data_IF_442101220464
#
_entry.id   IF_442101220464
#
_cell.length_a   1.000
_cell.length_b   1.000
_cell.length_c   1.000
_cell.angle_alpha   90.00
_cell.angle_beta   90.00
_cell.angle_gamma   90.00
#
_symmetry.space_group_name_H-M   'P 1'
#
loop_
_entity.id
_entity.type
_entity.pdbx_description
1 polymer ?
#
# COMPACT_ATOMS: atom_id res chain seq x y z
N UNK A 1 -62.05 26.06 15.12
CA UNK A 1 -61.26 26.34 13.95
C UNK A 1 -59.90 25.93 15.08
N UNK A 2 -59.48 24.86 14.87
CA UNK A 2 -57.79 24.32 15.72
C UNK A 2 -57.13 24.53 14.64
N UNK A 3 -56.07 24.64 14.77
CA UNK A 3 -54.11 24.71 13.76
C UNK A 3 -54.13 23.44 14.27
N UNK A 4 -53.26 22.72 13.46
CA UNK A 4 -52.69 21.48 14.24
C UNK A 4 -50.94 22.20 13.96
N UNK A 5 -50.05 21.79 15.55
CA UNK A 5 -49.29 21.84 15.82
C UNK A 5 -47.98 20.72 14.80
N UNK A 6 -47.39 21.78 14.37
CA UNK A 6 -46.21 21.15 13.70
C UNK A 6 -45.44 20.42 14.43
N UNK A 7 -45.09 19.13 14.93
CA UNK A 7 -43.92 19.46 15.42
C UNK A 7 -42.70 18.50 14.95
N UNK A 8 -41.87 19.59 14.41
CA UNK A 8 -40.42 19.69 13.88
C UNK A 8 -39.77 18.53 14.77
N UNK A 9 -39.26 17.63 14.12
CA UNK A 9 -38.90 15.94 14.55
C UNK A 9 -37.04 16.60 13.61
N UNK A 10 -36.97 16.75 15.00
CA UNK A 10 -34.78 16.60 14.97
C UNK A 10 -34.30 15.47 14.61
N UNK A 11 -34.18 14.90 13.35
CA UNK A 11 -33.61 13.94 12.54
C UNK A 11 -32.15 14.26 12.78
N UNK A 12 -31.39 13.81 14.19
CA UNK A 12 -29.95 13.28 14.06
C UNK A 12 -30.17 12.28 13.45
N UNK A 13 -29.29 12.77 12.27
CA UNK A 13 -28.74 12.19 11.55
C UNK A 13 -27.32 11.05 12.18
N UNK A 14 -27.71 10.17 12.60
CA UNK A 14 -26.24 8.58 12.90
C UNK A 14 -25.62 9.18 12.09
N UNK A 15 -24.32 9.42 12.24
CA UNK A 15 -23.50 8.94 10.91
C UNK A 15 -23.49 7.40 10.82
N UNK A 16 -23.11 6.67 9.88
CA UNK A 16 -23.32 5.27 9.62
C UNK A 16 -21.62 4.71 9.97
N UNK A 17 -22.06 4.01 11.11
CA UNK A 17 -20.63 3.54 12.02
C UNK A 17 -19.58 2.96 10.82
N UNK A 18 -20.16 3.08 9.80
CA UNK A 18 -18.90 2.45 8.42
C UNK A 18 -17.94 3.91 8.37
N UNK A 19 -18.68 4.91 8.19
CA UNK A 19 -17.87 6.41 8.05
C UNK A 19 -17.13 6.53 9.18
N UNK A 20 -17.35 6.42 10.29
CA UNK A 20 -16.42 6.49 11.78
C UNK A 20 -15.10 5.20 11.48
N UNK A 21 -15.71 4.06 11.12
CA UNK A 21 -14.50 3.13 11.27
C UNK A 21 -13.96 3.83 10.18
N UNK A 22 -13.87 3.93 8.74
CA UNK A 22 -13.47 4.58 7.97
C UNK A 22 -12.01 5.80 8.32
N UNK A 23 -12.90 6.47 9.01
CA UNK A 23 -11.54 7.68 9.82
C UNK A 23 -11.18 7.44 10.32
N UNK A 24 -11.31 5.77 11.49
CA UNK A 24 -10.32 5.41 12.43
C UNK A 24 -8.96 4.90 11.90
N UNK A 25 -9.46 4.46 10.90
CA UNK A 25 -8.61 3.33 10.09
C UNK A 25 -7.52 4.67 9.30
N UNK A 26 -7.99 5.58 8.70
CA UNK A 26 -7.64 6.58 8.06
C UNK A 26 -6.43 7.35 9.29
N UNK A 27 -6.81 7.78 10.66
CA UNK A 27 -6.39 8.58 11.51
C UNK A 27 -4.84 7.58 11.86
N UNK A 28 -5.22 6.24 11.78
CA UNK A 28 -3.87 5.25 12.51
C UNK A 28 -3.11 4.96 11.26
N UNK A 29 -3.67 5.17 10.16
CA UNK A 29 -2.70 5.51 8.81
C UNK A 29 -1.79 6.53 8.55
N UNK A 30 -2.35 7.17 8.90
CA UNK A 30 -1.64 8.55 8.79
C UNK A 30 -0.83 9.50 10.31
N UNK A 31 -0.80 8.54 11.36
CA UNK A 31 -0.55 8.50 12.75
C UNK A 31 0.60 7.69 12.38
N UNK A 32 0.82 6.15 11.43
CA UNK A 32 1.67 5.89 11.29
C UNK A 32 2.72 6.43 10.44
N UNK A 33 2.21 7.29 9.27
CA UNK A 33 3.23 7.61 8.05
C UNK A 33 3.91 8.64 9.11
N UNK A 34 3.48 9.90 9.86
CA UNK A 34 3.54 10.86 10.57
C UNK A 34 5.14 10.07 11.26
N UNK A 35 4.63 9.36 12.35
CA UNK A 35 5.66 8.93 13.06
C UNK A 35 6.86 8.44 12.46
N UNK A 36 6.95 7.90 10.96
CA UNK A 36 7.61 7.18 10.19
C UNK A 36 8.62 8.52 9.92
N UNK A 37 7.54 9.82 9.63
CA UNK A 37 8.70 11.40 9.50
C UNK A 37 9.52 11.78 10.41
N UNK A 38 9.47 11.58 11.34
CA UNK A 38 9.66 12.16 12.25
C UNK A 38 11.31 11.52 12.93
N UNK A 39 11.47 10.34 12.41
CA UNK A 39 12.70 9.60 12.47
C UNK A 39 14.00 9.95 11.57
N UNK A 40 13.81 10.69 10.44
CA UNK A 40 14.69 11.28 10.05
C UNK A 40 15.80 12.22 10.18
N UNK A 41 15.79 13.28 11.29
CA UNK A 41 16.51 14.19 11.65
C UNK A 41 16.91 13.98 13.32
N UNK A 42 17.36 13.30 13.25
CA UNK A 42 18.43 13.11 14.32
C UNK A 42 19.90 13.38 14.04
N UNK A 43 20.45 15.03 13.77
CA UNK A 43 21.60 15.36 13.83
C UNK A 43 22.31 15.00 15.13
N UNK A 44 23.31 14.58 14.85
CA UNK A 44 24.14 13.55 15.85
C UNK A 44 24.56 15.44 16.77
N UNK A 45 24.30 15.84 18.22
CA UNK A 45 25.18 16.67 18.86
C UNK A 45 26.47 16.31 19.29
N UNK A 46 27.20 16.85 19.61
CA UNK A 46 28.89 16.44 19.71
C UNK A 46 28.75 15.96 21.30
N UNK A 47 29.50 14.98 21.39
CA UNK A 47 29.44 14.07 23.14
C UNK A 47 30.45 15.66 23.72
N UNK A 48 30.25 15.49 24.64
CA UNK A 48 30.89 16.89 25.54
C UNK A 48 32.14 15.57 26.04
N UNK A 49 33.21 16.22 26.02
CA UNK A 49 34.41 14.86 26.86
C UNK A 49 34.36 14.64 27.87
N UNK A 50 33.95 13.47 28.63
CA UNK A 50 34.19 13.14 29.81
C UNK A 50 35.27 13.32 30.75
N UNK A 51 35.08 14.28 32.11
CA UNK A 51 36.08 14.40 33.06
C UNK A 51 36.48 13.39 32.99
N UNK A 52 37.83 13.04 33.75
CA UNK A 52 38.33 11.45 34.50
C UNK A 52 37.97 11.35 35.11
N UNK A 53 38.66 9.71 35.53
CA UNK A 53 38.16 8.86 36.43
C UNK A 53 38.30 8.93 37.75
N UNK A 54 36.91 8.39 38.64
CA UNK A 54 37.56 8.16 40.16
C UNK A 54 37.00 6.94 40.18
N UNK A 55 37.32 5.89 40.82
CA UNK A 55 38.19 4.43 40.86
C UNK A 55 36.92 3.28 40.97
N UNK A 56 37.25 2.38 41.14
CA UNK A 56 36.14 1.13 40.65
C UNK A 56 35.19 0.46 41.95
N UNK A 57 34.38 0.85 41.55
CA UNK A 57 32.98 -0.07 42.53
C UNK A 57 32.22 -0.97 41.19
N UNK A 58 32.83 -2.40 41.56
CA UNK A 58 32.50 -3.21 40.24
C UNK A 58 30.47 -3.27 40.76
N UNK A 59 30.18 -2.87 39.35
CA UNK A 59 29.05 -3.40 38.70
C UNK A 59 29.30 -3.56 36.92
N UNK A 60 29.17 -4.61 36.36
CA UNK A 60 28.98 -4.96 35.11
C UNK A 60 27.38 -4.49 34.87
N UNK A 61 27.40 -3.03 34.29
CA UNK A 61 25.78 -2.68 33.79
C UNK A 61 26.28 -3.10 32.12
N UNK A 62 26.17 -4.56 32.27
CA UNK A 62 25.84 -4.96 30.51
C UNK A 62 24.52 -5.36 30.56
N UNK A 63 23.57 -4.83 29.47
CA UNK A 63 22.20 -5.17 29.41
C UNK A 63 22.26 -6.62 29.52
N UNK A 64 22.22 -7.58 30.24
CA UNK A 64 21.89 -8.75 30.21
C UNK A 64 20.55 -9.05 29.37
N UNK A 65 20.06 -8.95 28.88
CA UNK A 65 18.93 -10.29 28.02
C UNK A 65 19.21 -11.52 28.36
N UNK A 66 18.08 -11.26 29.34
CA UNK A 66 17.78 -12.54 29.82
C UNK A 66 16.98 -13.32 29.12
N UNK A 67 17.47 -13.78 28.25
CA UNK A 67 16.53 -14.73 26.88
C UNK A 67 15.88 -15.96 27.28
N UNK A 68 15.68 -16.41 28.44
CA UNK A 68 15.25 -17.40 28.99
C UNK A 68 14.47 -16.74 30.57
N UNK A 69 13.12 -16.58 30.36
CA UNK A 69 12.12 -16.48 31.63
C UNK A 69 12.64 -17.58 32.68
N UNK A 70 11.68 -17.78 33.76
CA UNK A 70 11.63 -19.29 34.94
C UNK A 70 10.89 -19.75 34.06
N UNK A 71 11.34 -21.15 34.06
CA UNK A 71 10.60 -22.50 33.50
C UNK A 71 11.22 -22.41 31.74
N UNK A 72 12.22 -21.75 31.23
CA UNK A 72 12.25 -22.17 30.14
C UNK A 72 11.27 -21.69 28.76
N UNK A 73 10.46 -20.60 29.27
CA UNK A 73 9.60 -19.64 28.51
C UNK A 73 10.44 -18.60 28.33
N UNK A 74 9.99 -17.66 27.35
CA UNK A 74 10.61 -16.56 26.49
C UNK A 74 10.51 -15.77 27.28
N UNK A 75 11.13 -14.77 27.57
CA UNK A 75 11.04 -13.75 28.34
C UNK A 75 10.59 -12.40 28.03
N UNK A 76 9.06 -11.88 29.03
CA UNK A 76 8.62 -10.81 28.69
C UNK A 76 9.27 -9.92 27.38
N UNK A 77 10.75 -9.47 27.94
CA UNK A 77 11.24 -8.89 26.56
C UNK A 77 11.70 -9.24 25.48
N UNK A 78 11.78 -10.37 25.19
CA UNK A 78 11.63 -11.45 24.11
C UNK A 78 10.57 -10.99 23.25
N UNK A 79 9.30 -11.55 23.63
CA UNK A 79 8.12 -11.39 23.46
C UNK A 79 7.71 -9.76 23.16
N UNK A 80 8.08 -9.06 23.57
CA UNK A 80 7.90 -7.23 23.65
C UNK A 80 9.11 -6.87 22.28
N UNK A 81 9.66 -7.47 22.32
CA UNK A 81 11.06 -7.11 21.39
C UNK A 81 10.49 -7.82 19.83
N UNK A 82 9.97 -9.24 20.06
CA UNK A 82 9.50 -9.44 18.50
C UNK A 82 8.33 -8.84 18.02
N UNK A 83 7.55 -8.86 19.38
CA UNK A 83 6.43 -7.92 18.78
C UNK A 83 6.19 -6.61 18.41
N UNK A 84 7.12 -5.87 18.66
CA UNK A 84 7.39 -4.74 17.71
C UNK A 84 8.14 -4.43 16.21
N UNK A 85 9.39 -5.83 16.71
CA UNK A 85 9.18 -6.43 15.09
C UNK A 85 8.64 -6.89 14.32
N UNK A 86 7.66 -7.01 14.64
CA UNK A 86 6.48 -7.83 13.84
C UNK A 86 5.85 -6.60 13.16
N UNK A 87 5.34 -5.82 14.60
CA UNK A 87 4.76 -4.63 14.09
C UNK A 87 4.96 -3.08 13.47
N UNK A 88 6.20 -3.29 13.27
CA UNK A 88 7.32 -2.69 12.34
C UNK A 88 6.97 -2.88 11.17
N UNK A 89 6.93 -4.51 10.45
CA UNK A 89 6.87 -4.68 9.83
C UNK A 89 5.57 -4.70 8.94
N UNK A 90 4.40 -4.71 9.85
CA UNK A 90 3.05 -4.67 9.48
C UNK A 90 2.86 -4.03 8.29
N UNK A 91 2.72 -2.37 8.40
CA UNK A 91 2.50 -1.54 6.99
C UNK A 91 2.71 -2.24 6.23
N UNK A 92 4.16 -2.12 5.72
CA UNK A 92 4.68 -2.49 4.64
C UNK A 92 3.86 -3.99 4.01
N UNK A 93 3.51 -4.78 4.78
CA UNK A 93 3.56 -6.48 4.32
C UNK A 93 1.53 -6.46 3.74
N UNK A 94 1.07 -5.15 4.41
CA UNK A 94 -0.09 -4.87 4.24
C UNK A 94 -0.45 -4.35 2.95
N UNK A 95 0.20 -3.45 2.55
CA UNK A 95 0.52 -2.68 1.43
C UNK A 95 0.71 -3.01 0.39
N UNK A 96 1.60 -4.43 0.42
CA UNK A 96 2.08 -5.55 -0.58
C UNK A 96 1.07 -6.85 -0.53
N UNK A 97 -0.08 -6.75 0.20
CA UNK A 97 -1.33 -7.59 0.14
C UNK A 97 -2.80 -6.39 -0.73
N UNK A 98 -2.26 -5.27 -0.92
CA UNK A 98 -3.19 -4.44 -1.34
C UNK A 98 -3.22 -4.17 -2.76
N UNK A 99 -4.09 -3.35 -3.51
CA UNK A 99 -4.04 -2.85 -5.07
C UNK A 99 -3.02 -1.83 -4.89
N UNK A 100 -2.49 -1.59 -3.84
CA UNK A 100 -1.58 0.05 -4.12
C UNK A 100 -0.28 -0.09 -4.97
N UNK A 101 0.36 -0.85 -4.97
CA UNK A 101 1.37 -1.60 -5.54
C UNK A 101 1.32 -1.26 -7.22
N UNK A 102 0.03 -1.47 -7.71
CA UNK A 102 -0.38 -2.12 -8.82
C UNK A 102 -0.03 -0.46 -9.27
N UNK A 103 -1.45 0.73 -8.48
CA UNK A 103 -1.66 2.06 -8.94
C UNK A 103 -0.83 2.64 -8.91
N UNK A 104 0.42 2.52 -7.68
CA UNK A 104 1.44 3.68 -7.59
C UNK A 104 2.46 3.57 -8.71
N UNK A 105 2.67 1.90 -9.18
CA UNK A 105 3.69 2.05 -10.65
C UNK A 105 2.73 2.72 -11.63
N UNK A 106 1.49 1.97 -11.99
CA UNK A 106 1.05 2.87 -13.18
C UNK A 106 1.00 4.41 -13.13
N UNK A 107 0.99 5.02 -11.56
CA UNK A 107 0.65 6.49 -11.83
C UNK A 107 2.56 6.99 -11.90
N UNK A 108 3.53 6.23 -11.89
CA UNK A 108 4.56 6.90 -11.83
C UNK A 108 5.00 6.26 -13.26
N UNK A 109 4.54 5.17 -14.12
CA UNK A 109 4.97 5.26 -15.30
C UNK A 109 3.74 6.23 -15.85
N UNK A 110 3.02 6.36 -15.88
CA UNK A 110 2.19 7.82 -16.36
C UNK A 110 3.06 9.06 -16.18
N UNK A 111 3.67 9.14 -15.07
CA UNK A 111 4.63 10.38 -14.90
C UNK A 111 5.44 10.62 -15.78
N UNK A 112 6.38 9.14 -15.67
CA UNK A 112 7.16 9.35 -16.90
C UNK A 112 6.99 9.41 -18.45
N UNK A 113 5.96 8.40 -18.86
CA UNK A 113 5.77 9.20 -20.08
C UNK A 113 5.40 10.22 -20.24
N UNK A 114 4.80 11.60 -19.80
CA UNK A 114 4.77 12.27 -19.86
C UNK A 114 6.20 13.31 -19.39
N UNK A 115 6.82 12.64 -19.31
CA UNK A 115 8.13 13.39 -19.68
C UNK A 115 8.68 14.30 -17.83
N UNK A 116 7.65 14.03 -17.08
CA UNK A 116 7.61 14.89 -16.35
C UNK A 116 8.59 14.47 -15.21
N UNK A 117 9.54 14.18 -14.54
CA UNK A 117 10.62 13.58 -13.70
C UNK A 117 10.23 13.83 -12.21
N UNK A 118 9.62 14.88 -12.20
CA UNK A 118 9.24 15.19 -10.64
C UNK A 118 7.88 15.94 -10.19
N UNK A 119 7.12 15.73 -11.58
CA UNK A 119 5.86 16.72 -11.16
C UNK A 119 4.70 15.42 -11.87
N UNK A 120 3.94 14.61 -10.70
CA UNK A 120 3.51 15.38 -9.33
C UNK A 120 4.75 15.15 -8.38
N UNK A 121 5.07 15.34 -7.06
CA UNK A 121 6.30 14.13 -6.55
C UNK A 121 5.50 12.93 -6.32
N UNK A 122 6.33 12.11 -5.77
CA UNK A 122 6.17 11.05 -5.36
C UNK A 122 5.34 10.61 -4.05
N UNK A 123 5.47 11.54 -2.78
CA UNK A 123 4.40 11.72 -2.13
C UNK A 123 2.76 12.15 -2.47
N UNK A 124 2.69 12.76 -3.11
CA UNK A 124 1.44 12.95 -3.96
C UNK A 124 1.27 11.52 -4.45
N UNK A 125 1.77 10.94 -5.33
CA UNK A 125 1.49 9.59 -6.35
C UNK A 125 1.03 8.56 -4.92
N UNK A 126 2.33 8.37 -3.95
CA UNK A 126 1.52 7.43 -2.96
C UNK A 126 0.66 7.81 -2.28
N UNK A 127 0.46 9.19 -1.90
CA UNK A 127 -0.94 9.29 -1.27
C UNK A 127 -2.08 9.48 -2.02
N UNK A 128 -1.90 9.71 -3.30
CA UNK A 128 -3.40 8.99 -4.63
C UNK A 128 -3.63 7.41 -4.36
N UNK A 129 -2.80 7.11 -4.60
CA UNK A 129 -2.29 5.17 -4.49
C UNK A 129 -3.06 4.73 -3.40
N UNK A 130 -2.43 5.16 -1.91
CA UNK A 130 -3.09 5.17 -1.29
C UNK A 130 -4.65 4.94 -1.12
N UNK A 131 -5.19 6.36 -1.28
CA UNK A 131 -6.83 6.71 -1.18
C UNK A 131 -7.19 5.95 -2.40
N UNK A 132 -6.76 5.51 -3.63
CA UNK A 132 -7.57 4.43 -4.33
C UNK A 132 -7.51 3.37 -3.69
N UNK A 133 -6.46 2.37 -3.21
CA UNK A 133 -6.17 1.31 -2.74
C UNK A 133 -7.52 1.26 -1.67
N UNK A 134 -7.30 2.17 -0.53
CA UNK A 134 -8.71 1.80 0.14
C UNK A 134 -10.15 2.05 0.35
N UNK A 135 -10.10 2.43 -1.11
CA UNK A 135 -11.57 2.93 -1.95
C UNK A 135 -12.12 1.16 -2.29
N UNK A 136 -10.84 0.54 -3.40
CA UNK A 136 -10.70 -0.56 -3.64
C UNK A 136 -10.99 -1.79 -2.95
N UNK A 137 -10.06 -1.85 -1.94
CA UNK A 137 -10.40 -2.43 -0.91
C UNK A 137 -11.19 -2.23 0.38
N UNK A 138 -12.08 -1.17 0.18
CA UNK A 138 -13.34 -0.97 0.98
C UNK A 138 -13.94 -2.10 1.25
N UNK A 139 -14.87 -3.29 0.27
CA UNK A 139 -15.42 -4.42 1.08
C UNK A 139 -14.35 -4.95 1.34
N UNK A 140 -13.05 -5.53 1.27
CA UNK A 140 -12.45 -6.48 2.00
C UNK A 140 -11.91 -6.39 3.44
N UNK A 141 -12.20 -4.28 3.78
CA UNK A 141 -12.24 -3.84 4.68
C UNK A 141 -13.24 -4.14 6.20
N UNK A 142 -14.42 -3.71 5.00
CA UNK A 142 -15.65 -4.20 5.95
C UNK A 142 -15.75 -5.38 6.02
N UNK A 143 -15.26 -6.76 5.52
CA UNK A 143 -15.50 -8.12 5.81
C UNK A 143 -13.97 -8.35 6.98
N UNK A 144 -13.05 -7.65 6.36
CA UNK A 144 -12.27 -8.15 8.02
C UNK A 144 -13.00 -7.14 9.12
N UNK A 145 -13.48 -6.59 8.91
CA UNK A 145 -14.33 -5.45 10.28
C UNK A 145 -15.52 -6.49 11.06
N UNK A 146 -15.97 -7.03 10.29
CA UNK A 146 -17.10 -7.83 10.22
C UNK A 146 -16.63 -9.39 10.67
N UNK A 147 -15.78 -9.83 10.45
CA UNK A 147 -15.59 -11.41 11.09
C UNK A 147 -14.34 -11.53 11.37
N UNK A 148 -13.26 -10.16 11.50
CA UNK A 148 -12.14 -9.96 12.93
C UNK A 148 -12.33 -9.35 13.70
N UNK A 149 -12.73 -7.85 13.54
CA UNK A 149 -12.21 -6.60 14.36
C UNK A 149 -13.73 -6.64 15.51
N UNK A 150 -14.66 -6.62 15.18
CA UNK A 150 -16.46 -6.30 15.70
C UNK A 150 -16.23 -7.41 16.65
N UNK A 151 -15.88 -9.16 16.30
CA UNK A 151 -16.06 -10.15 17.28
C UNK A 151 -14.86 -10.10 18.31
N UNK A 152 -13.37 -9.60 18.06
CA UNK A 152 -12.60 -9.36 18.53
C UNK A 152 -12.88 -8.22 19.97
N UNK A 153 -13.62 -7.11 19.50
CA UNK A 153 -13.97 -6.29 20.53
C UNK A 153 -14.62 -6.69 21.21
N UNK A 154 -15.99 -7.69 21.19
CA UNK A 154 -17.18 -7.96 22.07
C UNK A 154 -16.63 -8.54 22.64
N UNK A 155 -15.31 -9.53 22.94
CA UNK A 155 -14.59 -10.43 23.86
C UNK A 155 -15.18 -11.87 22.62
N UNK A 156 -15.70 -11.97 21.68
CA UNK A 156 -16.25 -13.31 21.62
C UNK A 156 -15.19 -14.26 20.92
N UNK A 157 -14.30 -13.83 20.84
CA UNK A 157 -13.30 -14.31 20.14
C UNK A 157 -11.73 -13.56 20.45
N UNK A 158 -10.69 -14.49 20.68
CA UNK A 158 -9.15 -14.20 21.12
C UNK A 158 -8.29 -13.70 19.85
N UNK A 159 -7.44 -12.78 20.20
CA UNK A 159 -6.67 -12.34 19.40
C UNK A 159 -5.78 -13.30 18.13
N UNK A 160 -5.34 -14.88 18.47
CA UNK A 160 -5.33 -15.55 17.27
C UNK A 160 -6.54 -15.49 16.70
N UNK A 161 -7.38 -16.17 17.36
CA UNK A 161 -8.79 -15.88 15.98
C UNK A 161 -8.95 -15.10 15.26
N UNK A 162 -8.89 -13.82 15.85
CA UNK A 162 -8.80 -12.69 14.82
C UNK A 162 -7.84 -12.42 13.86
N UNK A 163 -7.26 -13.12 14.18
CA UNK A 163 -5.99 -13.13 12.98
C UNK A 163 -6.31 -13.78 12.07
N UNK A 164 -6.66 -15.40 12.08
CA UNK A 164 -7.22 -16.00 11.71
C UNK A 164 -8.21 -15.56 10.72
N UNK A 165 -9.40 -15.11 11.47
CA UNK A 165 -10.73 -14.54 10.65
C UNK A 165 -10.36 -13.07 9.55
N UNK A 166 -9.37 -12.75 9.81
CA UNK A 166 -8.66 -11.20 8.84
C UNK A 166 -7.87 -11.82 7.69
N UNK A 167 -7.64 -13.08 8.10
CA UNK A 167 -6.67 -13.64 6.77
C UNK A 167 -7.79 -13.95 5.84
N UNK A 168 -8.96 -14.72 5.80
CA UNK A 168 -9.18 -15.25 4.57
C UNK A 168 -10.24 -14.20 3.20
N UNK A 169 -10.74 -12.94 3.89
CA UNK A 169 -10.88 -12.14 2.98
C UNK A 169 -9.49 -11.37 2.16
N UNK A 170 -8.37 -10.85 2.95
CA UNK A 170 -7.28 -10.61 2.30
C UNK A 170 -7.15 -11.65 1.12
N UNK A 171 -7.13 -13.23 1.50
CA UNK A 171 -6.50 -14.03 1.04
C UNK A 171 -7.52 -14.12 -0.41
N UNK A 172 -9.04 -14.05 -0.30
CA UNK A 172 -10.00 -14.13 -1.47
C UNK A 172 -9.34 -12.96 -1.90
N UNK A 173 -8.88 -11.67 -2.15
CA UNK A 173 -8.89 -10.83 -2.77
C UNK A 173 -7.73 -10.86 -3.19
N UNK A 174 -6.39 -11.47 -3.03
CA UNK A 174 -5.47 -11.62 -3.51
C UNK A 174 -5.44 -13.20 -4.08
N UNK A 175 -6.26 -13.98 -4.06
CA UNK A 175 -6.34 -15.49 -5.33
C UNK A 175 -7.35 -14.70 -6.49
N UNK A 176 -8.02 -13.82 -5.97
CA UNK A 176 -9.15 -13.37 -7.16
C UNK A 176 -7.84 -12.36 -8.23
N UNK A 177 -7.11 -11.77 -7.85
CA UNK A 177 -5.91 -11.20 -8.60
C UNK A 177 -4.72 -11.42 -8.73
N UNK A 178 -4.28 -13.21 -8.64
CA UNK A 178 -3.32 -13.55 -8.89
C UNK A 178 -3.39 -14.80 -9.99
N UNK A 179 -2.66 -14.70 -10.85
CA UNK A 179 -2.55 -15.23 -12.27
C UNK A 179 -2.33 -16.88 -11.97
N UNK A 180 -2.42 -18.13 -12.18
CA UNK A 180 -2.19 -19.21 -11.92
C UNK A 180 -0.86 -19.49 -12.42
N UNK A 181 -0.33 -18.75 -13.08
CA UNK A 181 0.87 -19.01 -13.72
C UNK A 181 2.01 -18.74 -12.82
N UNK A 182 1.77 -17.36 -12.00
CA UNK A 182 2.30 -17.29 -10.80
C UNK A 182 2.20 -17.64 -9.73
N UNK A 183 1.05 -18.73 -9.55
CA UNK A 183 1.08 -18.87 -8.54
C UNK A 183 1.61 -20.97 -8.68
N UNK A 184 1.81 -21.62 -9.72
CA UNK A 184 2.58 -21.81 -9.87
C UNK A 184 4.55 -22.14 -10.42
N UNK A 185 4.69 -20.97 -10.41
CA UNK A 185 5.83 -20.69 -10.62
C UNK A 185 6.42 -20.36 -8.88
N UNK A 186 5.82 -19.77 -7.94
CA UNK A 186 6.02 -19.64 -6.65
C UNK A 186 5.85 -20.87 -6.03
N UNK A 187 4.54 -21.80 -6.02
CA UNK A 187 4.80 -23.14 -5.32
C UNK A 187 6.16 -24.02 -6.04
N UNK A 188 6.60 -24.21 -7.31
CA UNK A 188 7.47 -24.31 -7.73
C UNK A 188 8.73 -24.52 -6.99
N UNK A 189 8.59 -22.77 -6.95
CA UNK A 189 10.31 -22.28 -6.60
C UNK A 189 10.10 -22.32 -5.03
N UNK A 190 9.16 -22.98 -4.25
CA UNK A 190 9.10 -23.38 -2.75
C UNK A 190 9.24 -25.04 -2.54
N UNK A 191 9.89 -25.71 -4.22
CA UNK A 191 9.79 -26.97 -3.67
C UNK A 191 8.47 -27.99 -3.42
N UNK A 192 7.52 -27.04 -3.76
CA UNK A 192 6.12 -27.73 -3.39
C UNK A 192 5.26 -28.13 -4.43
N UNK A 193 4.60 -29.18 -4.56
CA UNK A 193 3.54 -29.72 -5.65
C UNK A 193 2.55 -28.89 -6.18
N UNK A 194 2.25 -28.89 -7.07
CA UNK A 194 0.70 -27.34 -7.26
C UNK A 194 -0.27 -27.83 -6.90
N UNK A 195 -0.60 -26.48 -5.86
CA UNK A 195 -2.10 -27.33 -5.10
C UNK A 195 -3.13 -27.52 -5.85
N UNK A 196 -4.04 -28.36 -5.29
CA UNK A 196 -5.24 -28.48 -6.11
C UNK A 196 -6.16 -27.06 -6.24
N UNK A 197 -6.26 -25.97 -5.65
CA UNK A 197 -6.85 -25.59 -5.35
C UNK A 197 -6.62 -24.10 -4.97
N UNK A 198 -6.89 -23.19 -5.38
CA UNK A 198 -6.12 -21.38 -4.92
C UNK A 198 -6.35 -21.47 -3.37
N UNK A 199 -7.43 -21.84 -2.86
CA UNK A 199 -7.51 -21.95 -0.94
C UNK A 199 -6.97 -22.61 -0.58
N UNK A 200 -5.89 -23.81 -0.82
CA UNK A 200 -4.85 -24.19 -0.13
C UNK A 200 -3.62 -23.85 -0.19
N UNK A 201 -3.58 -22.87 -1.07
CA UNK A 201 -2.26 -21.82 -1.21
C UNK A 201 -1.67 -21.79 -0.22
N UNK A 202 -0.59 -21.94 0.41
CA UNK A 202 0.22 -20.58 1.47
C UNK A 202 0.16 -19.47 1.64
N UNK A 203 0.11 -18.87 2.56
CA UNK A 203 0.27 -17.09 2.48
C UNK A 203 1.61 -16.79 2.04
N UNK A 204 2.48 -17.31 2.44
CA UNK A 204 3.64 -17.43 2.00
C UNK A 204 4.31 -17.59 0.43
N UNK A 205 3.22 -18.34 -0.10
CA UNK A 205 3.58 -18.35 -1.50
C UNK A 205 2.55 -17.70 -2.30
N UNK A 206 1.32 -17.29 -1.99
CA UNK A 206 0.89 -16.58 -2.38
C UNK A 206 1.31 -14.83 -2.37
N UNK A 207 1.63 -14.33 -1.35
CA UNK A 207 1.67 -12.73 -0.89
C UNK A 207 2.94 -12.79 -1.94
N UNK A 208 3.71 -13.44 -2.50
CA UNK A 208 5.09 -12.64 -3.71
C UNK A 208 4.54 -13.04 -4.96
N UNK A 209 3.22 -14.18 -5.37
CA UNK A 209 2.97 -14.72 -6.35
C UNK A 209 1.96 -13.83 -6.78
N UNK A 210 1.18 -13.13 -6.01
CA UNK A 210 0.00 -11.94 -6.00
C UNK A 210 0.51 -10.58 -6.48
N UNK A 211 2.23 -9.76 -5.92
CA UNK A 211 3.03 -9.13 -6.18
C UNK A 211 3.50 -9.40 -7.34
N UNK A 212 4.17 -10.42 -8.08
CA UNK A 212 4.23 -10.32 -9.33
C UNK A 212 3.53 -10.54 -10.30
N UNK A 213 2.23 -10.77 -9.97
CA UNK A 213 0.84 -10.60 -10.71
C UNK A 213 0.50 -8.92 -10.89
N UNK A 214 0.13 -8.28 -10.00
CA UNK A 214 0.53 -7.23 -9.78
C UNK A 214 1.24 -6.18 -10.87
N UNK A 215 2.48 -6.40 -10.54
CA UNK A 215 3.46 -5.77 -11.08
C UNK A 215 2.99 -5.71 -12.61
N UNK A 216 3.07 -6.80 -12.92
CA UNK A 216 3.12 -7.49 -14.62
C UNK A 216 1.86 -6.79 -15.30
N UNK A 217 0.41 -6.48 -14.26
CA UNK A 217 -0.62 -6.28 -14.77
C UNK A 217 -0.23 -4.63 -14.55
N UNK A 218 0.21 -4.22 -13.89
CA UNK A 218 0.75 -2.85 -13.96
C UNK A 218 1.18 -2.25 -14.76
N UNK A 219 2.56 -3.28 -15.11
CA UNK A 219 3.84 -2.95 -16.74
C UNK A 219 2.72 -2.85 -17.80
N UNK A 220 1.63 -3.95 -17.87
CA UNK A 220 0.91 -3.90 -18.75
C UNK A 220 0.09 -2.59 -19.11
N UNK A 221 -0.34 -2.27 -18.19
CA UNK A 221 -1.36 -0.77 -18.05
C UNK A 221 -0.40 0.17 -18.39
N UNK A 222 0.84 0.44 -17.60
CA UNK A 222 1.50 1.54 -18.27
C UNK A 222 2.16 1.68 -19.19
N UNK A 223 2.35 0.34 -19.97
CA UNK A 223 2.97 0.16 -21.56
C UNK A 223 1.58 1.10 -22.58
N UNK A 224 0.44 0.90 -22.18
CA UNK A 224 -0.14 1.00 -23.07
C UNK A 224 -1.12 2.55 -22.67
N UNK A 225 -0.63 3.36 -21.83
CA UNK A 225 -0.63 4.33 -21.53
C UNK A 225 0.97 5.15 -22.21
N UNK A 226 1.96 4.88 -21.99
CA UNK A 226 3.56 4.96 -22.92
C UNK A 226 3.41 5.02 -24.38
N UNK A 227 2.59 4.15 -24.73
CA UNK A 227 2.31 3.91 -26.27
C UNK A 227 1.90 5.53 -27.03
N UNK A 228 0.95 6.05 -27.05
CA UNK A 228 0.87 6.96 -27.53
C UNK A 228 1.92 7.93 -27.03
N UNK A 229 2.25 8.18 -26.18
CA UNK A 229 3.31 9.70 -25.58
C UNK A 229 4.85 9.17 -26.40
N UNK A 230 4.65 7.58 -27.06
CA UNK A 230 6.07 7.53 -27.61
C UNK A 230 5.92 7.90 -28.98
N UNK A 231 5.06 7.61 -29.76
CA UNK A 231 4.59 8.00 -30.71
C UNK A 231 5.05 9.48 -31.10
N UNK A 232 3.93 10.48 -30.29
CA UNK A 232 4.68 11.92 -30.16
C UNK A 232 6.22 11.85 -30.24
N UNK A 233 7.15 11.45 -29.62
CA UNK A 233 8.07 11.60 -29.47
C UNK A 233 8.92 11.34 -30.59
N UNK A 234 8.61 10.10 -31.62
CA UNK A 234 9.24 9.73 -32.27
C UNK A 234 9.08 10.46 -33.71
N UNK A 235 7.35 11.05 -33.44
CA UNK A 235 6.75 12.26 -34.64
C UNK A 235 7.75 13.55 -34.91
N UNK A 236 8.27 14.20 -33.51
CA UNK A 236 8.97 15.11 -33.09
C UNK A 236 10.49 15.08 -33.62
N UNK A 237 10.79 13.97 -33.12
CA UNK A 237 12.39 13.49 -33.18
C UNK A 237 12.33 13.94 -34.86
N UNK A 238 11.81 12.87 -35.85
CA UNK A 238 11.78 13.13 -37.17
C UNK A 238 11.32 14.48 -37.63
N UNK A 239 10.59 15.05 -37.33
CA UNK A 239 10.41 16.11 -37.84
C UNK A 239 11.49 17.53 -37.82
N UNK A 240 12.33 17.13 -36.22
CA UNK A 240 13.26 18.33 -36.09
C UNK A 240 14.66 17.42 -36.93
N UNK A 241 14.88 16.10 -36.70
CA UNK A 241 15.97 15.46 -38.03
C UNK A 241 15.64 15.69 -39.26
N UNK A 242 14.89 16.07 -40.02
CA UNK A 242 14.55 16.57 -41.25
C UNK A 242 14.80 17.90 -41.29
N UNK A 243 14.68 18.89 -40.34
CA UNK A 243 14.99 20.00 -40.06
C UNK A 243 16.48 20.36 -40.12
N UNK A 244 17.45 19.58 -39.56
CA UNK A 244 18.63 19.51 -39.52
C UNK A 244 18.78 19.71 -38.29
N UNK A 245 18.42 19.69 -37.09
CA UNK A 245 18.13 20.35 -35.77
C UNK A 245 18.41 19.48 -34.15
N UNK A 246 19.98 18.60 -35.17
CA UNK A 246 20.07 17.59 -34.29
C UNK A 246 20.97 18.21 -33.22
N UNK A 247 20.91 19.09 -32.91
CA UNK A 247 21.22 19.45 -31.23
C UNK A 247 20.47 19.71 -29.98
N UNK A 248 18.85 19.96 -30.73
CA UNK A 248 17.56 20.00 -29.57
C UNK A 248 17.30 18.90 -29.00
N UNK A 249 17.19 18.73 -27.78
CA UNK A 249 16.49 17.09 -27.44
C UNK A 249 15.04 17.30 -27.57
N UNK A 250 14.99 16.30 -28.66
CA UNK A 250 13.20 16.29 -29.05
C UNK A 250 12.11 16.11 -27.86
N UNK A 251 12.58 15.21 -26.46
CA UNK A 251 11.58 15.57 -25.48
C UNK A 251 11.28 16.64 -24.91
N UNK A 252 12.13 17.73 -24.59
CA UNK A 252 11.99 19.05 -24.33
C UNK A 252 10.62 19.91 -25.53
N UNK A 253 10.64 19.42 -26.48
CA UNK A 253 9.68 19.72 -27.79
C UNK A 253 8.70 18.89 -28.14
N UNK A 254 8.42 17.84 -27.23
CA UNK A 254 7.54 16.90 -27.55
C UNK A 254 6.66 17.25 -26.51
N UNK A 255 7.00 17.35 -25.62
CA UNK A 255 6.17 17.85 -23.60
C UNK A 255 5.06 18.74 -24.00
N UNK A 256 4.90 19.91 -24.35
CA UNK A 256 3.90 20.56 -24.75
C UNK A 256 2.60 19.94 -25.38
N UNK A 257 2.89 18.93 -26.59
CA UNK A 257 1.93 17.94 -27.55
C UNK A 257 1.80 17.11 -26.34
N UNK A 258 2.35 16.35 -25.57
CA UNK A 258 1.77 15.36 -24.75
C UNK A 258 0.95 15.55 -23.41
N UNK A 259 1.57 16.93 -23.06
CA UNK A 259 0.35 17.33 -21.62
C UNK A 259 -0.73 17.55 -22.65
N UNK A 260 -1.04 18.53 -23.75
CA UNK A 260 -1.94 19.07 -24.28
C UNK A 260 -3.15 17.65 -24.91
N UNK A 261 -2.39 16.56 -25.48
CA UNK A 261 -2.85 15.15 -25.44
C UNK A 261 -3.59 14.52 -24.26
N UNK A 262 -2.74 14.63 -22.98
CA UNK A 262 -2.98 14.00 -21.78
C UNK A 262 -4.41 15.11 -21.14
N UNK A 263 -3.86 16.26 -21.36
CA UNK A 263 -5.91 17.00 -20.84
C UNK A 263 -6.98 16.71 -21.93
N UNK A 264 -6.55 16.37 -23.02
CA UNK A 264 -7.75 16.69 -24.27
C UNK A 264 -8.49 15.07 -24.10
N UNK A 265 -7.93 14.21 -24.24
CA UNK A 265 -8.46 12.70 -23.66
C UNK A 265 -8.43 12.94 -22.12
N UNK A 266 -8.56 13.56 -21.28
CA UNK A 266 -9.07 13.09 -19.47
C UNK A 266 -8.12 12.21 -19.10
N UNK A 267 -6.78 11.81 -19.37
CA UNK A 267 -6.15 11.25 -19.12
C UNK A 267 -6.06 10.75 -17.53
N UNK A 268 -6.41 11.98 -16.65
CA UNK A 268 -6.21 11.12 -15.51
C UNK A 268 -7.68 10.39 -15.10
N UNK A 269 -8.35 10.88 -15.73
CA UNK A 269 -10.20 10.06 -15.34
C UNK A 269 -9.90 8.87 -16.37
N UNK A 270 -9.03 8.58 -17.58
CA UNK A 270 -9.40 7.52 -18.11
C UNK A 270 -8.25 6.26 -17.12
N UNK A 271 -7.31 7.01 -16.49
CA UNK A 271 -6.39 6.12 -15.68
C UNK A 271 -6.94 5.41 -14.57
N UNK A 272 -7.34 6.20 -13.59
CA UNK A 272 -7.81 6.12 -12.80
C UNK A 272 -9.37 4.91 -12.89
N UNK A 273 -9.90 5.30 -13.44
CA UNK A 273 -11.34 4.49 -14.51
C UNK A 273 -10.70 3.07 -14.65
N UNK A 274 -9.32 3.36 -15.35
CA UNK A 274 -9.44 1.99 -15.62
C UNK A 274 -8.36 1.37 -14.88
N UNK A 275 -8.00 1.77 -13.68
CA UNK A 275 -7.04 1.20 -11.85
C UNK A 275 -8.32 0.58 -11.58
N UNK A 276 -9.66 1.46 -11.20
CA UNK A 276 -10.70 0.54 -10.83
C UNK A 276 -11.35 -0.26 -11.04
N UNK A 277 -11.29 -0.08 -12.53
CA UNK A 277 -11.85 -1.50 -13.60
C UNK A 277 -11.15 -3.01 -13.70
N UNK A 278 -9.90 -2.95 -13.24
CA UNK A 278 -8.87 -3.53 -13.16
C UNK A 278 -9.26 -4.33 -11.91
N UNK A 279 -9.94 -4.06 -10.91
CA UNK A 279 -10.62 -5.06 -9.94
C UNK A 279 -12.04 -5.35 -9.52
N UNK A 280 -12.63 -4.23 -10.37
CA UNK A 280 -14.10 -4.89 -10.44
C UNK A 280 -14.28 -5.89 -11.33
N UNK A 281 -13.66 -6.82 -11.99
CA UNK A 281 -13.99 -7.65 -13.04
C UNK A 281 -13.49 -9.27 -12.79
N UNK A 282 -13.45 -9.19 -11.55
CA UNK A 282 -13.44 -10.61 -10.38
C UNK A 282 -14.65 -11.01 -9.46
N UNK A 283 -15.94 -10.43 -10.13
CA UNK A 283 -17.08 -11.00 -9.28
C UNK A 283 -18.27 -11.15 -10.27
N UNK A 284 -17.58 -11.98 -11.17
CA UNK A 284 -18.92 -12.48 -12.75
C UNK A 284 -19.09 -13.74 -12.70
#
# INVERSE_FOLDING_TARGET
MTAPEVTARTARARMPRLAVAGVLVALIVAAIVLLSATAAHAVPTPVPTPSGPSGPTGGSGGITLDINGPNGTPSAAILTLLGITVLSVAPALLLMMSSFTKIFVVLAITRNALALPSIPPNQVLAGLSLFLSLFIMSPVLVDINNTAVQPYLAGHIDFTAAAHAAEAPLRGFMAAHTREEDIALMTRAAGRSNPESVSAVPLLTLIPAFMISELRAAFIIGFVIFVPFLVIDMVVSAALMSMGMMMLPPVMISLPFKILLFVLVDGWGLIITSLITSYGGGGG
#
